data_IF_181881965214
#
_entry.id   IF_181881965214
#
_cell.length_a   1.000
_cell.length_b   1.000
_cell.length_c   1.000
_cell.angle_alpha   90.00
_cell.angle_beta   90.00
_cell.angle_gamma   90.00
#
_symmetry.space_group_name_H-M   'P 1'
#
loop_
_entity.id
_entity.type
_entity.pdbx_description
1 polymer ?
#
# COMPACT_ATOMS: atom_id res chain seq x y z
N UNK A 1 33.85 45.77 -60.28
CA UNK A 1 33.19 46.55 -59.61
C UNK A 1 31.66 46.85 -59.56
N UNK A 2 31.15 46.59 -58.49
CA UNK A 2 31.04 46.20 -57.07
C UNK A 2 29.81 45.15 -57.02
N UNK A 3 30.00 44.69 -55.78
CA UNK A 3 28.75 43.52 -54.80
C UNK A 3 27.71 44.42 -54.39
N UNK A 4 26.55 43.91 -54.98
CA UNK A 4 25.69 44.55 -53.93
C UNK A 4 24.60 43.54 -53.22
N UNK A 5 24.67 43.48 -51.97
CA UNK A 5 24.53 43.49 -50.48
C UNK A 5 23.35 42.64 -49.60
N UNK A 6 23.96 41.67 -49.30
CA UNK A 6 22.81 40.43 -48.21
C UNK A 6 22.44 41.45 -47.08
N UNK A 7 21.61 42.11 -47.30
CA UNK A 7 20.38 43.29 -46.63
C UNK A 7 19.58 42.81 -46.19
N UNK A 8 18.44 41.75 -47.07
CA UNK A 8 17.40 41.23 -46.50
C UNK A 8 17.23 40.06 -45.27
N UNK A 9 18.53 39.13 -45.72
CA UNK A 9 18.19 38.03 -44.63
C UNK A 9 18.40 38.43 -43.15
N UNK A 10 18.79 39.17 -43.20
CA UNK A 10 19.73 39.16 -41.72
C UNK A 10 18.73 39.92 -40.52
N UNK A 11 17.54 39.87 -40.93
CA UNK A 11 16.55 40.71 -40.20
C UNK A 11 15.44 39.72 -40.12
N UNK A 12 15.15 38.57 -40.51
CA UNK A 12 14.20 37.68 -40.22
C UNK A 12 14.79 36.49 -39.46
N UNK A 13 16.25 36.49 -39.78
CA UNK A 13 16.32 35.46 -38.69
C UNK A 13 17.28 35.95 -37.58
N UNK A 14 17.11 37.24 -37.04
CA UNK A 14 17.44 38.09 -36.02
C UNK A 14 15.52 37.82 -35.26
N UNK A 15 14.63 38.14 -35.49
CA UNK A 15 13.15 37.83 -35.04
C UNK A 15 12.78 36.43 -34.85
N UNK A 16 13.10 35.38 -35.42
CA UNK A 16 13.79 34.00 -35.38
C UNK A 16 14.36 33.19 -33.98
N UNK A 17 15.62 33.84 -34.36
CA UNK A 17 16.56 33.33 -32.74
C UNK A 17 15.38 34.48 -31.80
N UNK A 18 15.04 35.33 -31.80
CA UNK A 18 14.66 36.13 -30.49
C UNK A 18 13.35 35.01 -29.93
N UNK A 19 12.92 34.95 -31.04
CA UNK A 19 11.15 33.73 -30.67
C UNK A 19 11.23 32.87 -30.25
N UNK A 20 12.64 32.06 -30.70
CA UNK A 20 13.11 30.72 -30.40
C UNK A 20 13.90 31.13 -29.19
N UNK A 21 14.44 31.94 -28.65
CA UNK A 21 15.20 32.10 -27.00
C UNK A 21 13.98 32.62 -26.44
N UNK A 22 12.82 32.90 -26.78
CA UNK A 22 12.13 33.41 -25.98
C UNK A 22 11.03 31.94 -25.52
N UNK A 23 11.23 31.39 -26.53
CA UNK A 23 10.30 30.06 -26.66
C UNK A 23 11.21 29.05 -25.37
N UNK A 24 12.22 29.41 -25.87
CA UNK A 24 13.58 28.56 -24.80
C UNK A 24 13.38 29.08 -23.13
N UNK A 25 13.08 30.01 -23.20
CA UNK A 25 12.94 30.67 -21.63
C UNK A 25 11.08 30.41 -21.05
N UNK A 26 10.89 30.12 -22.27
CA UNK A 26 9.32 30.01 -21.64
C UNK A 26 9.06 28.25 -21.36
N UNK A 27 9.99 27.48 -22.04
CA UNK A 27 10.09 26.06 -21.73
C UNK A 27 11.50 25.34 -20.19
N UNK A 28 12.06 26.43 -20.42
CA UNK A 28 12.91 26.14 -19.47
C UNK A 28 12.84 26.10 -18.08
N UNK A 29 11.27 26.08 -17.57
CA UNK A 29 11.06 26.18 -16.11
C UNK A 29 10.44 24.66 -15.85
N UNK A 30 10.71 23.84 -16.09
CA UNK A 30 10.05 22.71 -15.57
C UNK A 30 10.51 22.04 -14.53
N UNK A 31 9.98 23.11 -13.25
CA UNK A 31 9.80 22.50 -12.04
C UNK A 31 9.72 20.55 -11.44
N UNK A 32 10.66 20.33 -12.38
CA UNK A 32 10.18 18.71 -11.53
C UNK A 32 10.20 19.21 -9.36
N UNK A 33 9.11 18.67 -9.16
CA UNK A 33 9.00 18.74 -7.58
C UNK A 33 10.28 18.51 -6.87
N UNK A 34 11.29 19.59 -6.68
CA UNK A 34 12.52 19.71 -6.21
C UNK A 34 12.19 18.97 -5.06
N UNK A 35 11.22 19.44 -3.76
CA UNK A 35 11.02 18.91 -2.51
C UNK A 35 10.62 17.62 -2.23
N UNK A 36 9.95 16.91 -2.87
CA UNK A 36 9.54 15.60 -2.67
C UNK A 36 10.52 14.53 -2.87
N UNK A 37 11.67 15.10 -3.83
CA UNK A 37 12.93 14.14 -4.27
C UNK A 37 13.68 14.44 -2.89
N UNK A 38 13.85 15.35 -2.14
CA UNK A 38 14.88 16.14 -1.12
C UNK A 38 14.34 15.32 0.26
N UNK A 39 13.23 15.23 -0.05
CA UNK A 39 12.55 14.53 1.54
C UNK A 39 12.86 13.28 0.93
N UNK A 40 12.70 11.99 0.25
CA UNK A 40 12.81 10.75 -0.22
C UNK A 40 14.24 10.52 0.36
N UNK A 41 15.18 11.45 -0.13
CA UNK A 41 16.50 10.85 -0.35
C UNK A 41 17.22 11.19 1.50
N UNK A 42 16.38 12.30 1.67
CA UNK A 42 16.92 12.66 3.60
C UNK A 42 16.38 11.91 4.25
N UNK A 43 14.98 11.03 4.06
CA UNK A 43 13.67 10.11 4.79
C UNK A 43 15.04 8.63 5.04
N UNK A 44 15.14 8.44 3.41
CA UNK A 44 15.66 7.02 3.26
C UNK A 44 17.52 6.32 2.98
N UNK A 45 17.97 7.60 3.20
CA UNK A 45 19.44 7.60 3.34
C UNK A 45 20.09 6.64 4.52
N UNK A 46 19.47 7.10 5.78
CA UNK A 46 20.07 6.58 6.94
C UNK A 46 19.12 5.64 7.42
N UNK A 47 17.64 5.07 6.47
CA UNK A 47 16.97 4.31 7.24
C UNK A 47 17.01 3.12 6.98
N UNK A 48 17.35 1.83 7.81
CA UNK A 48 17.37 0.35 8.31
C UNK A 48 15.96 -0.38 8.08
N UNK A 49 15.59 -0.87 6.96
CA UNK A 49 14.36 -1.35 6.93
C UNK A 49 14.31 -3.27 7.40
N UNK A 50 15.49 -3.61 8.07
CA UNK A 50 15.89 -4.84 8.49
C UNK A 50 15.13 -4.46 10.04
N UNK A 51 15.25 -3.41 10.73
CA UNK A 51 15.05 -2.89 12.24
C UNK A 51 13.79 -2.62 12.30
N UNK A 52 12.70 -3.22 13.44
CA UNK A 52 11.83 -2.23 13.62
C UNK A 52 12.15 -0.75 14.16
N UNK A 53 10.45 -0.11 13.58
CA UNK A 53 10.62 1.17 13.76
C UNK A 53 9.97 1.26 15.51
N UNK A 54 10.78 1.34 16.35
CA UNK A 54 10.13 1.51 17.45
C UNK A 54 11.81 2.43 18.37
N UNK A 55 11.52 3.27 19.23
CA UNK A 55 11.87 4.24 19.99
C UNK A 55 12.79 3.39 21.13
N UNK A 56 12.10 2.81 21.47
CA UNK A 56 12.66 1.81 22.84
C UNK A 56 12.69 0.18 22.67
N UNK A 57 13.73 -0.34 22.78
CA UNK A 57 13.85 -1.90 21.77
C UNK A 57 12.86 -3.06 23.20
N UNK A 58 12.26 -2.50 23.91
CA UNK A 58 11.03 -3.12 25.10
C UNK A 58 9.39 -2.08 23.96
N UNK A 59 9.42 -1.58 23.27
CA UNK A 59 7.89 -0.73 22.80
C UNK A 59 7.65 -2.37 21.65
N UNK A 60 6.19 -1.87 21.61
CA UNK A 60 6.13 -3.17 20.25
C UNK A 60 5.65 -2.24 19.11
N UNK A 61 5.69 -2.59 17.83
CA UNK A 61 4.83 -1.94 16.84
C UNK A 61 3.60 -2.26 16.80
N UNK A 62 2.54 -1.56 16.83
CA UNK A 62 1.10 -1.83 16.73
C UNK A 62 0.87 -1.37 15.11
N UNK A 63 0.37 -2.90 14.39
CA UNK A 63 0.27 -2.96 13.13
C UNK A 63 -1.33 -3.03 13.03
N UNK A 64 -2.19 -2.28 12.47
CA UNK A 64 -3.65 -2.16 11.98
C UNK A 64 -3.63 -3.02 10.93
N UNK A 65 -4.46 -4.11 10.95
CA UNK A 65 -4.63 -5.15 9.67
C UNK A 65 -6.42 -4.72 9.10
N UNK A 66 -6.32 -4.36 8.06
CA UNK A 66 -7.72 -4.11 7.21
C UNK A 66 -7.91 -5.28 6.27
N UNK A 67 -9.03 -5.74 6.05
CA UNK A 67 -9.30 -6.88 4.76
C UNK A 67 -10.21 -6.04 3.81
N UNK A 68 -9.78 -5.87 2.58
CA UNK A 68 -11.45 -5.71 1.95
C UNK A 68 -11.15 -6.86 0.80
N UNK A 69 -12.26 -7.26 0.99
CA UNK A 69 -12.62 -8.66 -0.33
C UNK A 69 -12.83 -7.60 -1.81
N UNK A 70 -11.69 -7.94 -2.70
CA UNK A 70 -12.39 -7.30 -4.21
C UNK A 70 -13.44 -8.93 -4.65
N UNK A 71 -13.23 -9.87 -5.38
CA UNK A 71 -14.08 -10.92 -5.25
C UNK A 71 -13.51 -12.18 -4.64
N UNK A 72 -14.26 -13.15 -4.75
CA UNK A 72 -14.57 -14.56 -4.49
C UNK A 72 -13.95 -15.62 -6.04
N UNK A 73 -12.74 -15.81 -6.20
CA UNK A 73 -12.72 -16.29 -7.33
C UNK A 73 -12.54 -17.86 -7.49
N UNK A 74 -12.74 -18.69 -6.60
CA UNK A 74 -13.87 -20.42 -6.65
C UNK A 74 -13.49 -20.55 -5.18
N UNK A 75 -14.58 -21.92 -5.14
CA UNK A 75 -14.54 -22.72 -3.65
C UNK A 75 -14.79 -23.75 -4.05
N UNK A 76 -13.25 -24.89 -4.04
CA UNK A 76 -13.18 -26.39 -4.46
C UNK A 76 -14.01 -27.17 -3.19
N UNK A 77 -15.03 -27.58 -3.30
CA UNK A 77 -15.08 -28.05 -2.11
C UNK A 77 -15.16 -29.60 -1.78
N UNK A 78 -14.04 -30.30 -3.03
CA UNK A 78 -13.60 -31.53 -2.75
C UNK A 78 -12.01 -31.16 -1.92
N UNK A 79 -11.14 -30.34 -2.26
CA UNK A 79 -10.12 -30.44 -1.60
C UNK A 79 -10.45 -29.36 -0.68
N UNK A 80 -11.62 -28.64 -0.47
CA UNK A 80 -11.89 -27.89 0.85
C UNK A 80 -10.98 -26.93 1.11
N UNK A 81 -10.86 -25.95 -0.15
CA UNK A 81 -10.24 -24.77 -0.58
C UNK A 81 -10.71 -23.79 -1.07
N UNK A 82 -11.25 -22.68 -0.35
CA UNK A 82 -11.69 -21.13 -0.82
C UNK A 82 -10.37 -20.77 -1.43
N UNK A 83 -10.61 -20.06 -2.86
CA UNK A 83 -9.99 -18.69 -3.40
C UNK A 83 -10.22 -17.33 -3.48
N UNK A 84 -9.23 -16.74 -2.63
CA UNK A 84 -10.02 -15.20 -2.68
C UNK A 84 -9.29 -14.18 -3.23
N UNK A 85 -9.37 -13.25 -4.23
CA UNK A 85 -8.80 -12.06 -3.84
C UNK A 85 -9.38 -10.82 -3.29
N UNK A 86 -8.60 -10.16 -2.61
CA UNK A 86 -8.57 -9.33 -1.22
C UNK A 86 -7.46 -8.32 -1.52
N UNK A 87 -7.65 -6.73 -0.69
CA UNK A 87 -6.66 -6.17 -0.35
C UNK A 87 -6.36 -6.09 1.29
N UNK A 88 -5.58 -6.27 1.10
CA UNK A 88 -4.52 -5.96 2.62
C UNK A 88 -4.36 -4.38 2.71
N UNK A 89 -5.01 -4.49 3.86
CA UNK A 89 -4.37 -3.05 4.16
C UNK A 89 -3.88 -3.13 5.88
N UNK A 90 -2.55 -2.30 5.80
CA UNK A 90 -1.58 -2.34 6.70
C UNK A 90 -1.30 -0.79 7.30
N UNK A 91 -1.63 -0.85 8.65
CA UNK A 91 -1.10 0.42 8.73
C UNK A 91 -0.65 0.71 9.97
N UNK A 92 0.34 1.25 10.26
CA UNK A 92 1.24 1.04 11.13
C UNK A 92 2.07 2.65 11.30
N UNK A 93 2.70 2.68 12.93
CA UNK A 93 3.39 3.98 13.21
C UNK A 93 4.59 3.89 12.67
N UNK A 94 5.66 4.54 12.03
CA UNK A 94 7.13 4.49 12.15
C UNK A 94 7.38 5.75 12.51
N UNK A 95 8.20 6.09 13.44
CA UNK A 95 8.91 7.50 13.90
C UNK A 95 9.94 8.16 13.11
N UNK A 96 10.86 7.12 12.43
CA UNK A 96 11.55 7.76 11.84
C UNK A 96 10.89 8.59 10.03
N UNK A 97 9.81 8.17 9.83
CA UNK A 97 9.08 8.87 9.22
C UNK A 97 8.24 10.20 9.23
N UNK A 98 8.97 11.08 9.90
CA UNK A 98 8.01 12.34 10.46
C UNK A 98 9.07 13.49 9.95
N UNK A 99 8.00 14.23 9.56
CA UNK A 99 8.85 15.57 8.60
C UNK A 99 7.93 16.49 9.01
N UNK A 100 8.68 18.00 8.61
CA UNK A 100 7.57 18.88 8.71
C UNK A 100 7.12 19.68 7.43
N UNK A 101 5.97 20.06 6.76
CA UNK A 101 5.44 19.82 5.76
C UNK A 101 5.92 21.00 5.42
N UNK A 102 6.33 22.30 5.99
CA UNK A 102 6.59 23.38 5.86
C UNK A 102 7.89 23.93 5.02
N UNK A 103 8.90 22.68 5.70
CA UNK A 103 10.36 23.05 5.12
C UNK A 103 10.60 21.81 4.13
N UNK A 104 9.11 20.99 3.87
CA UNK A 104 9.60 20.65 2.17
C UNK A 104 8.12 20.85 0.83
N UNK A 105 8.02 22.02 1.16
CA UNK A 105 7.12 23.01 0.30
C UNK A 105 5.88 22.73 0.11
N UNK A 106 5.41 22.42 1.43
CA UNK A 106 4.09 21.27 1.94
C UNK A 106 3.97 19.71 1.57
N UNK A 107 4.52 19.20 0.96
CA UNK A 107 4.73 18.18 0.95
C UNK A 107 4.01 16.57 2.41
N UNK A 108 2.74 16.86 2.36
CA UNK A 108 1.91 16.28 3.44
C UNK A 108 2.16 14.50 3.46
N UNK A 109 2.11 13.99 2.00
CA UNK A 109 2.49 12.87 1.89
C UNK A 109 3.30 12.05 0.57
N UNK A 110 3.95 11.46 0.59
CA UNK A 110 4.97 10.47 0.17
C UNK A 110 4.88 8.80 -0.47
N UNK A 111 4.99 9.04 -1.55
CA UNK A 111 4.65 7.48 -2.38
C UNK A 111 6.23 7.09 -2.19
N UNK A 112 6.41 6.26 -1.56
CA UNK A 112 7.81 5.06 -1.53
C UNK A 112 7.67 3.85 -1.99
N UNK A 113 8.60 3.13 -2.91
CA UNK A 113 8.36 1.51 -3.16
C UNK A 113 8.31 0.91 -1.98
N UNK A 114 7.86 -0.04 -1.19
CA UNK A 114 7.48 -0.93 -0.24
C UNK A 114 9.30 -1.81 0.17
N UNK A 115 9.30 -2.20 -0.95
CA UNK A 115 11.20 -2.23 -0.75
C UNK A 115 11.84 -1.81 0.05
N UNK A 116 11.65 -0.22 0.19
CA UNK A 116 12.78 0.10 0.89
C UNK A 116 12.51 0.49 2.50
N UNK A 117 11.52 0.41 3.10
CA UNK A 117 10.95 -0.11 4.11
C UNK A 117 10.59 -0.65 4.65
N UNK A 118 10.62 -0.54 6.01
CA UNK A 118 9.98 -2.02 7.32
C UNK A 118 8.67 -2.33 6.65
N UNK A 119 8.59 -3.47 6.43
CA UNK A 119 7.48 -4.05 6.09
C UNK A 119 6.75 -5.02 7.92
N UNK A 120 5.51 -4.99 8.09
CA UNK A 120 5.43 -6.22 9.25
C UNK A 120 5.09 -7.80 8.06
N UNK A 121 5.19 -9.10 8.59
CA UNK A 121 5.76 -9.95 8.21
C UNK A 121 4.21 -11.07 8.17
N UNK A 122 3.12 -10.32 7.71
CA UNK A 122 1.64 -11.12 8.04
C UNK A 122 1.91 -12.13 7.12
N UNK A 123 1.13 -13.49 7.31
CA UNK A 123 0.95 -14.35 6.63
C UNK A 123 -0.52 -15.19 7.41
N UNK A 124 -0.91 -15.87 6.39
CA UNK A 124 -2.00 -16.65 6.71
C UNK A 124 -1.56 -18.33 6.80
N UNK A 125 -1.88 -18.17 7.96
CA UNK A 125 -1.91 -19.67 8.80
C UNK A 125 -2.46 -21.08 8.20
N UNK A 126 -3.81 -20.91 8.08
CA UNK A 126 -4.70 -21.81 7.46
C UNK A 126 -4.42 -21.94 5.55
N UNK A 127 -3.17 -21.61 5.21
CA UNK A 127 -2.73 -21.16 3.90
C UNK A 127 -2.83 -22.90 3.18
N UNK A 128 -3.26 -23.10 2.12
CA UNK A 128 -3.31 -24.58 1.68
C UNK A 128 -2.35 -24.54 0.60
N UNK A 129 -1.72 -23.27 0.01
CA UNK A 129 -1.18 -23.55 -1.23
C UNK A 129 0.29 -24.07 -0.75
N UNK A 130 0.76 -23.69 0.45
CA UNK A 130 2.46 -24.14 0.79
C UNK A 130 2.72 -22.48 0.71
N UNK A 131 2.87 -21.69 -0.26
CA UNK A 131 3.30 -20.74 -0.32
C UNK A 131 2.87 -19.18 0.04
N UNK A 132 3.50 -18.87 1.04
CA UNK A 132 2.99 -17.70 2.49
C UNK A 132 3.21 -16.00 1.33
N UNK A 133 3.50 -16.59 0.21
CA UNK A 133 4.12 -14.58 0.28
C UNK A 133 3.24 -14.17 -1.14
N UNK A 134 3.03 -12.60 -0.44
CA UNK A 134 2.20 -11.40 -1.18
C UNK A 134 3.01 -11.20 -2.49
N UNK A 135 2.77 -11.98 -3.39
CA UNK A 135 3.34 -11.74 -4.71
C UNK A 135 3.79 -10.40 -5.71
N UNK A 136 2.81 -9.13 -5.26
CA UNK A 136 2.72 -8.23 -6.03
C UNK A 136 3.14 -6.70 -4.57
N UNK A 137 4.41 -6.47 -4.57
CA UNK A 137 5.02 -5.46 -3.71
C UNK A 137 4.85 -3.87 -4.39
N UNK A 138 3.83 -3.27 -3.46
CA UNK A 138 3.23 -2.06 -4.31
C UNK A 138 3.58 -0.94 -3.54
N UNK A 139 3.67 0.48 -3.83
CA UNK A 139 4.35 1.85 -3.08
C UNK A 139 2.91 1.58 -1.82
N UNK A 140 3.76 2.42 -0.74
CA UNK A 140 3.32 2.45 0.39
C UNK A 140 3.39 4.10 0.16
N UNK A 141 2.18 4.86 1.05
CA UNK A 141 1.64 6.09 1.24
C UNK A 141 2.80 6.32 2.97
N UNK A 142 3.50 7.35 2.62
CA UNK A 142 4.21 7.69 4.17
C UNK A 142 3.53 8.93 4.65
N UNK A 143 2.59 9.34 5.45
CA UNK A 143 2.10 10.65 5.96
C UNK A 143 3.16 11.86 6.64
N UNK A 144 3.33 12.63 6.83
CA UNK A 144 4.08 13.48 7.82
C UNK A 144 3.71 13.30 8.84
N UNK A 145 2.84 12.82 9.90
CA UNK A 145 2.59 12.39 10.88
C UNK A 145 3.65 11.10 11.28
N UNK A 146 3.88 10.36 10.20
CA UNK A 146 4.86 8.72 10.79
C UNK A 146 4.09 8.26 10.48
N UNK A 147 2.80 8.27 10.22
CA UNK A 147 1.70 7.21 9.49
C UNK A 147 2.03 6.41 8.06
N UNK A 148 1.65 5.14 8.20
CA UNK A 148 2.79 4.53 7.09
C UNK A 148 1.19 3.36 6.64
N UNK A 149 1.05 3.28 5.49
CA UNK A 149 -0.11 2.81 4.68
C UNK A 149 0.19 2.03 3.29
N UNK A 150 -0.03 0.91 3.89
CA UNK A 150 0.28 -0.34 2.80
C UNK A 150 -0.74 -1.33 2.27
N UNK A 151 -1.22 -1.19 1.22
CA UNK A 151 -2.16 -1.72 0.77
C UNK A 151 -2.23 -2.59 -0.57
N UNK A 152 -1.20 -3.75 -0.71
CA UNK A 152 -0.88 -4.47 -1.77
C UNK A 152 -2.46 -5.45 -2.01
N UNK A 153 -2.88 -5.69 -3.29
CA UNK A 153 -3.38 -6.85 -3.64
C UNK A 153 -2.66 -7.93 -3.21
N UNK A 154 -3.47 -8.94 -3.12
CA UNK A 154 -3.47 -10.80 -2.61
C UNK A 154 -4.10 -11.72 -2.77
N UNK A 155 -3.79 -12.87 -3.48
CA UNK A 155 -4.88 -13.90 -3.73
C UNK A 155 -4.17 -14.50 -2.48
N UNK A 156 -5.31 -15.31 -2.18
CA UNK A 156 -5.13 -16.32 -0.82
C UNK A 156 -5.91 -17.44 -1.15
N UNK A 157 -4.83 -18.47 -0.62
CA UNK A 157 -6.01 -20.00 -1.11
C UNK A 157 -5.53 -20.37 0.54
N UNK A 158 -6.95 -20.11 1.32
CA UNK A 158 -7.06 -20.78 2.25
C UNK A 158 -8.10 -21.99 2.61
N UNK A 159 -7.69 -23.18 3.48
CA UNK A 159 -7.86 -23.87 3.92
C UNK A 159 -9.45 -23.79 4.68
N UNK A 160 -10.69 -24.33 4.19
CA UNK A 160 -11.89 -23.68 5.12
C UNK A 160 -12.57 -25.30 4.78
N UNK A 161 -13.33 -25.66 6.46
CA UNK A 161 -13.85 -26.68 6.16
C UNK A 161 -15.68 -26.46 6.11
N UNK A 162 -16.04 -27.23 4.85
CA UNK A 162 -17.25 -27.56 4.31
C UNK A 162 -17.98 -28.46 4.87
N UNK A 163 -19.69 -27.90 4.91
CA UNK A 163 -20.02 -28.54 5.79
C UNK A 163 -21.68 -28.84 4.49
N UNK A 164 -21.61 -30.12 4.06
CA UNK A 164 -22.33 -30.48 2.76
C UNK A 164 -23.68 -31.12 3.33
N UNK A 165 -24.46 -30.97 4.66
CA UNK A 165 -25.89 -31.50 5.33
C UNK A 165 -26.93 -31.85 4.19
N UNK A 166 -27.17 -29.87 4.09
CA UNK A 166 -28.13 -29.04 3.24
C UNK A 166 -27.67 -29.30 1.19
N UNK A 167 -26.87 -29.61 0.57
CA UNK A 167 -26.47 -29.24 -0.60
C UNK A 167 -27.74 -29.73 -1.83
N UNK A 168 -28.22 -28.78 -2.59
CA UNK A 168 -26.83 -27.54 -2.98
C UNK A 168 -27.56 -26.64 -2.37
N UNK A 169 -27.95 -26.57 -1.00
CA UNK A 169 -28.82 -25.22 -0.22
C UNK A 169 -27.86 -24.92 0.21
N UNK A 170 -26.87 -25.03 0.74
CA UNK A 170 -26.23 -25.41 2.06
C UNK A 170 -25.55 -23.69 2.17
N UNK A 171 -24.91 -23.30 3.26
CA UNK A 171 -24.43 -21.97 3.67
C UNK A 171 -22.65 -22.26 4.32
N UNK A 172 -22.04 -21.51 3.73
CA UNK A 172 -20.64 -22.24 4.15
C UNK A 172 -19.83 -20.75 4.36
N UNK A 173 -19.12 -20.98 5.71
CA UNK A 173 -18.21 -20.34 6.77
C UNK A 173 -17.16 -20.30 6.71
N UNK A 174 -16.19 -19.34 5.73
CA UNK A 174 -14.71 -19.69 6.17
C UNK A 174 -13.97 -18.83 6.42
N UNK A 175 -13.28 -19.08 7.67
CA UNK A 175 -12.50 -18.25 8.44
C UNK A 175 -11.22 -17.66 7.43
N UNK A 176 -10.10 -16.84 7.79
CA UNK A 176 -8.86 -16.83 6.96
C UNK A 176 -7.85 -16.24 8.62
N UNK A 177 -7.04 -16.84 8.80
CA UNK A 177 -6.34 -16.75 10.43
C UNK A 177 -5.65 -15.82 9.44
N UNK A 178 -5.02 -14.70 9.95
CA UNK A 178 -3.91 -13.74 9.66
C UNK A 178 -2.61 -13.77 10.96
N UNK A 179 -1.52 -13.80 10.76
CA UNK A 179 -0.51 -13.11 11.75
C UNK A 179 0.95 -13.26 11.83
N UNK A 180 1.80 -13.25 12.27
CA UNK A 180 3.13 -12.85 12.44
C UNK A 180 3.91 -13.84 12.47
N UNK A 181 4.87 -14.52 11.50
CA UNK A 181 5.45 -15.12 11.44
C UNK A 181 7.18 -14.79 12.20
N UNK A 182 7.68 -14.15 12.58
CA UNK A 182 8.97 -13.82 12.89
C UNK A 182 9.20 -13.43 14.33
N UNK A 183 7.74 -12.68 14.63
CA UNK A 183 7.64 -11.65 16.04
C UNK A 183 6.20 -12.17 17.14
N UNK A 184 7.12 -12.50 18.29
CA UNK A 184 5.76 -12.99 19.06
C UNK A 184 4.79 -12.10 19.85
N UNK A 185 3.73 -12.37 20.28
CA UNK A 185 2.58 -10.90 20.40
C UNK A 185 3.34 -10.14 21.35
N UNK A 186 4.64 -10.67 22.44
CA UNK A 186 4.97 -9.71 23.07
C UNK A 186 6.17 -8.59 22.13
N UNK A 187 5.99 -8.65 21.07
CA UNK A 187 6.64 -7.98 19.98
C UNK A 187 6.30 -7.33 19.23
N UNK A 188 5.02 -7.25 19.01
CA UNK A 188 3.78 -7.25 18.14
C UNK A 188 2.61 -7.11 18.54
N UNK A 189 1.80 -6.20 18.35
CA UNK A 189 0.60 -6.22 18.43
C UNK A 189 -0.46 -6.40 17.46
N UNK A 190 -1.00 -7.29 16.70
CA UNK A 190 -1.92 -6.95 15.83
C UNK A 190 -3.12 -6.67 16.21
N UNK A 191 -3.79 -5.72 15.55
CA UNK A 191 -5.25 -5.11 15.69
C UNK A 191 -6.01 -5.53 14.44
N UNK A 192 -6.56 -6.21 14.26
CA UNK A 192 -7.72 -6.53 12.86
C UNK A 192 -8.79 -5.76 13.44
N UNK A 193 -9.20 -4.65 12.37
CA UNK A 193 -10.84 -4.13 12.28
C UNK A 193 -10.86 -4.76 11.09
N UNK A 194 -11.98 -5.87 11.52
CA UNK A 194 -12.24 -7.12 10.73
C UNK A 194 -13.69 -6.81 9.95
N UNK A 195 -14.23 -7.16 8.47
CA UNK A 195 -15.29 -7.13 8.39
C UNK A 195 -15.83 -9.14 7.86
N UNK A 196 -16.87 -8.61 8.40
CA UNK A 196 -17.55 -10.30 8.25
C UNK A 196 -18.19 -10.77 6.98
N UNK A 197 -17.97 -10.98 5.79
CA UNK A 197 -18.23 -11.51 4.61
C UNK A 197 -19.11 -13.24 4.97
N UNK A 198 -20.04 -12.86 4.52
CA UNK A 198 -21.28 -13.91 3.86
C UNK A 198 -21.44 -14.58 2.66
N UNK A 199 -20.96 -15.45 2.21
CA UNK A 199 -21.57 -15.72 1.21
C UNK A 199 -22.96 -15.95 0.27
N UNK A 200 -23.64 -14.90 -0.72
CA UNK A 200 -24.89 -15.66 -0.96
C UNK A 200 -25.37 -16.49 -1.86
N UNK A 201 -26.28 -17.30 -2.00
CA UNK A 201 -27.13 -18.07 -3.16
C UNK A 201 -26.64 -17.49 -3.98
N UNK A 202 -26.62 -18.52 -5.52
CA UNK A 202 -26.21 -18.59 -6.51
C UNK A 202 -26.43 -17.46 -7.56
N UNK A 203 -27.26 -16.65 -7.28
CA UNK A 203 -27.81 -15.39 -7.49
C UNK A 203 -27.51 -14.01 -6.94
N UNK A 204 -27.08 -14.06 -5.70
CA UNK A 204 -26.97 -12.56 -4.74
C UNK A 204 -25.52 -12.27 -4.93
N UNK A 205 -25.74 -10.47 -5.26
CA UNK A 205 -24.74 -9.38 -5.37
C UNK A 205 -24.32 -9.17 -3.81
N UNK A 206 -23.14 -9.61 -3.76
CA UNK A 206 -21.86 -9.23 -2.67
C UNK A 206 -22.21 -7.82 -2.09
N UNK A 207 -23.03 -7.84 -1.20
CA UNK A 207 -23.47 -6.41 -0.34
C UNK A 207 -22.28 -6.45 0.94
N UNK A 208 -21.28 -5.81 1.02
CA UNK A 208 -20.75 -5.48 2.23
C UNK A 208 -21.89 -4.94 2.92
N UNK A 209 -21.71 -5.62 4.59
CA UNK A 209 -22.46 -5.28 5.30
C UNK A 209 -22.00 -3.84 6.16
N UNK A 210 -22.53 -2.87 6.47
CA UNK A 210 -22.49 -2.08 7.49
C UNK A 210 -21.16 -2.49 9.08
N UNK A 211 -20.26 -1.82 9.15
CA UNK A 211 -19.98 -2.03 10.70
C UNK A 211 -20.94 -1.96 12.13
N UNK A 212 -19.84 -3.18 13.01
CA UNK A 212 -20.33 -3.29 13.79
C UNK A 212 -19.43 -2.16 14.44
N UNK A 213 -19.48 -0.96 15.69
CA UNK A 213 -19.31 0.00 16.33
C UNK A 213 -18.70 -1.03 17.38
N UNK A 214 -17.51 -0.55 17.97
CA UNK A 214 -17.31 -0.27 19.31
C UNK A 214 -15.97 -1.65 19.44
N UNK A 215 -14.75 -1.55 19.71
CA UNK A 215 -14.08 -1.94 20.63
C UNK A 215 -14.24 -2.07 21.67
N UNK A 216 -14.12 -3.71 22.07
CA UNK A 216 -14.37 -3.94 23.69
C UNK A 216 -12.78 -4.78 24.19
N UNK A 217 -11.71 -4.64 24.62
CA UNK A 217 -10.95 -5.19 25.53
C UNK A 217 -11.38 -6.08 26.42
N UNK A 218 -10.97 -7.35 26.94
CA UNK A 218 -11.09 -7.80 28.07
C UNK A 218 -9.23 -8.08 28.19
N UNK A 219 -8.18 -7.97 29.02
CA UNK A 219 -7.15 -8.92 29.45
C UNK A 219 -8.16 -9.35 30.36
N UNK A 220 -8.13 -10.81 30.50
CA UNK A 220 -8.24 -11.98 31.90
C UNK A 220 -7.06 -12.37 32.35
N UNK A 221 -6.77 -12.32 33.50
CA UNK A 221 -5.16 -13.36 33.78
C UNK A 221 -5.37 -14.84 33.48
#
# INVERSE_FOLDING_TARGET
>A
MGRMSNFGRTFTDRWMAIGIVLLCMVIGSVWANPDAKRLYDDLLSNYNRLIRPVSNNTDTVLVKLGLRLSQLIDLNLKDQILTTNIWLEHEWQDHKFKWDPAEYGGVTELYVPSEHIWLPDIVLYNNADGEYVVTTLTKAILHYTGKVIWTPPAIFKSSCEIDVRYFPFDQQTCFMKFGSWTYDGNQRGLKGYGQRVSLPPPNGVCRGLPEPEEARGTVEN
#
